data_IF_959072577662
#
_entry.id   IF_959072577662
#
_cell.length_a   1.000
_cell.length_b   1.000
_cell.length_c   1.000
_cell.angle_alpha   90.00
_cell.angle_beta   90.00
_cell.angle_gamma   90.00
#
_symmetry.space_group_name_H-M   'P 1'
#
loop_
_entity.id
_entity.type
_entity.pdbx_description
1 polymer ?
#
# COMPACT_ATOMS: atom_id res chain seq x y z
N UNK A 1 -4.19 -20.80 1.47
CA UNK A 1 -4.93 -21.35 -0.13
C UNK A 1 -5.85 -22.59 0.81
N UNK A 2 -5.64 -23.82 1.52
CA UNK A 2 -6.19 -24.48 2.33
C UNK A 2 -7.68 -24.51 1.99
N UNK A 3 -7.85 -23.23 2.73
CA UNK A 3 -9.72 -22.98 2.94
C UNK A 3 -10.39 -22.15 2.09
N UNK A 4 -9.48 -21.92 0.71
CA UNK A 4 -10.18 -21.52 -0.74
C UNK A 4 -11.53 -22.37 -1.20
N UNK A 5 -11.51 -23.59 -0.80
CA UNK A 5 -12.31 -24.63 -1.53
C UNK A 5 -13.41 -24.84 -0.66
N UNK A 6 -13.26 -24.27 0.31
CA UNK A 6 -14.39 -24.37 1.54
C UNK A 6 -15.13 -23.32 1.39
N UNK A 7 -14.38 -22.24 1.09
CA UNK A 7 -14.68 -21.03 1.38
C UNK A 7 -15.61 -20.33 0.00
N UNK A 8 -15.21 -20.53 -1.02
CA UNK A 8 -15.63 -20.58 -2.13
C UNK A 8 -16.18 -21.69 -3.21
N UNK A 9 -17.41 -22.08 -3.18
CA UNK A 9 -18.33 -23.23 -3.56
C UNK A 9 -19.31 -22.66 -4.55
N UNK A 10 -19.87 -23.74 -5.47
CA UNK A 10 -21.42 -23.58 -6.06
C UNK A 10 -22.12 -22.43 -5.76
N UNK A 11 -22.54 -21.89 -4.80
CA UNK A 11 -23.25 -21.02 -4.31
C UNK A 11 -22.57 -19.61 -3.88
N UNK A 12 -21.26 -19.63 -4.60
CA UNK A 12 -20.22 -18.70 -4.38
C UNK A 12 -20.85 -17.33 -5.79
N UNK A 13 -20.97 -16.29 -5.55
CA UNK A 13 -21.70 -15.44 -7.08
C UNK A 13 -19.90 -14.27 -7.16
N UNK A 14 -19.66 -14.61 -6.25
CA UNK A 14 -17.95 -13.49 -6.14
C UNK A 14 -17.35 -13.58 -4.93
N UNK A 15 -15.99 -13.40 -5.52
CA UNK A 15 -14.85 -12.89 -4.68
C UNK A 15 -14.38 -11.82 -4.60
N UNK A 16 -14.41 -10.93 -3.81
CA UNK A 16 -13.11 -9.57 -3.97
C UNK A 16 -12.33 -9.82 -2.81
N UNK A 17 -10.79 -9.34 -3.59
CA UNK A 17 -9.44 -9.21 -2.90
C UNK A 17 -9.09 -8.29 -2.86
N UNK A 18 -8.56 -6.95 -1.94
CA UNK A 18 -6.99 -6.23 -2.76
C UNK A 18 -5.94 -7.15 -2.62
N UNK A 19 -5.51 -7.17 -4.13
CA UNK A 19 -3.60 -7.56 -4.21
C UNK A 19 -2.67 -7.54 -3.26
N UNK A 20 -3.06 -6.24 -2.71
CA UNK A 20 -2.52 -5.93 -1.77
C UNK A 20 -2.87 -4.70 -0.33
N UNK A 21 -3.27 -5.76 0.53
CA UNK A 21 -4.66 -4.69 1.48
C UNK A 21 -3.68 -4.24 2.23
N UNK A 22 -3.76 -2.43 1.78
CA UNK A 22 -3.16 -1.51 2.27
C UNK A 22 -3.80 -1.03 3.31
N UNK A 23 -4.65 -0.97 3.44
CA UNK A 23 -5.33 -0.47 5.25
C UNK A 23 -4.90 -2.24 6.06
N UNK A 24 -5.33 -2.96 5.67
CA UNK A 24 -5.05 -4.11 6.04
C UNK A 24 -4.03 -4.04 6.98
N UNK A 25 -2.85 -3.35 6.55
CA UNK A 25 -1.42 -3.70 7.51
C UNK A 25 -0.72 -3.55 5.80
N UNK A 26 -0.78 -3.43 4.91
CA UNK A 26 0.31 -3.98 3.52
C UNK A 26 0.38 -5.11 3.25
N UNK A 27 -0.70 -5.79 3.65
CA UNK A 27 -0.84 -7.60 3.31
C UNK A 27 -0.57 -7.69 1.70
N UNK A 28 0.55 -8.30 1.66
CA UNK A 28 0.89 -8.60 -0.24
C UNK A 28 0.11 -10.04 0.19
N UNK A 29 -0.55 -10.17 -0.96
CA UNK A 29 -0.94 -11.76 -1.38
C UNK A 29 0.35 -12.17 -2.32
N UNK A 30 0.68 -13.33 -1.99
CA UNK A 30 0.97 -14.77 -2.62
C UNK A 30 0.76 -14.67 -4.13
N UNK A 31 1.63 -14.96 -5.16
CA UNK A 31 1.02 -14.77 -6.70
C UNK A 31 0.33 -16.29 -6.18
N UNK A 32 0.86 -17.41 -5.72
CA UNK A 32 -0.26 -18.59 -5.85
C UNK A 32 -1.24 -18.70 -5.45
N UNK A 33 -0.95 -17.85 -3.78
CA UNK A 33 -2.68 -17.34 -3.38
C UNK A 33 -3.55 -16.92 -4.33
N UNK A 34 -2.87 -15.96 -5.40
CA UNK A 34 -4.34 -15.19 -6.32
C UNK A 34 -4.79 -16.27 -7.10
N UNK A 35 -3.42 -17.15 -8.13
CA UNK A 35 -3.75 -18.21 -8.72
C UNK A 35 -4.80 -19.20 -8.06
N UNK A 36 -4.53 -19.50 -7.14
CA UNK A 36 -5.45 -20.56 -6.80
C UNK A 36 -6.98 -20.22 -6.36
N UNK A 37 -7.22 -18.96 -6.15
CA UNK A 37 -8.20 -18.11 -5.74
C UNK A 37 -9.17 -18.09 -7.56
N UNK A 38 -7.94 -17.66 -8.52
CA UNK A 38 -8.48 -17.56 -9.30
C UNK A 38 -9.20 -18.67 -9.79
N UNK A 39 -8.29 -20.15 -10.39
CA UNK A 39 -8.62 -21.15 -10.35
C UNK A 39 -10.00 -21.31 -9.92
N UNK A 40 -10.30 -21.45 -8.59
CA UNK A 40 -11.15 -21.64 -7.82
C UNK A 40 -12.47 -21.15 -8.18
N UNK A 41 -12.25 -19.42 -8.29
CA UNK A 41 -13.83 -18.91 -9.14
C UNK A 41 -14.13 -19.34 -10.39
N UNK A 42 -12.92 -19.65 -11.48
CA UNK A 42 -12.99 -20.24 -12.52
C UNK A 42 -14.24 -21.54 -12.59
N UNK A 43 -13.70 -22.57 -11.49
CA UNK A 43 -14.46 -24.03 -11.16
C UNK A 43 -15.65 -23.30 -10.98
N UNK A 44 -16.07 -23.14 -10.18
CA UNK A 44 -17.31 -22.77 -9.51
C UNK A 44 -18.26 -21.55 -10.15
N UNK A 45 -17.60 -21.36 -11.30
CA UNK A 45 -18.53 -19.94 -11.72
C UNK A 45 -18.43 -18.52 -10.92
N UNK A 46 -17.71 -18.46 -10.08
CA UNK A 46 -17.90 -17.07 -9.76
C UNK A 46 -17.22 -16.14 -9.69
N UNK A 47 -17.60 -14.70 -9.86
CA UNK A 47 -16.62 -13.72 -10.45
C UNK A 47 -15.43 -13.41 -9.47
N UNK A 48 -14.43 -13.36 -9.60
CA UNK A 48 -13.36 -12.51 -9.18
C UNK A 48 -12.93 -11.60 -9.27
N UNK A 49 -13.15 -10.04 -8.24
CA UNK A 49 -12.99 -8.70 -8.05
C UNK A 49 -11.66 -8.31 -7.68
N UNK A 50 -10.76 -7.82 -8.23
CA UNK A 50 -9.58 -7.33 -7.99
C UNK A 50 -9.92 -5.67 -7.31
N UNK A 51 -10.01 -5.58 -6.03
CA UNK A 51 -9.75 -3.51 -5.43
C UNK A 51 -8.43 -3.43 -5.70
N UNK A 52 -8.36 -2.97 -6.87
CA UNK A 52 -7.15 -2.53 -7.35
C UNK A 52 -6.79 -0.97 -6.47
N UNK A 53 -8.11 -0.06 -6.00
CA UNK A 53 -8.09 1.39 -5.56
C UNK A 53 -6.74 2.07 -5.21
N UNK A 54 -6.39 1.42 -4.06
CA UNK A 54 -5.24 1.65 -3.72
C UNK A 54 -3.44 1.10 -4.60
N UNK A 55 -3.57 -0.06 -4.88
CA UNK A 55 -2.10 -1.05 -4.89
C UNK A 55 -2.19 -0.61 -7.14
N UNK A 56 -3.45 -0.18 -7.60
CA UNK A 56 -3.05 0.06 -8.84
C UNK A 56 -2.64 0.84 -9.16
N UNK A 57 -2.73 1.70 -10.80
CA UNK A 57 -1.98 2.67 -11.44
C UNK A 57 -0.89 3.32 -11.47
N UNK A 58 0.25 2.07 -11.60
CA UNK A 58 1.63 2.43 -11.06
C UNK A 58 2.29 2.16 -9.99
N UNK A 59 1.39 2.46 -8.93
CA UNK A 59 1.81 2.33 -6.92
C UNK A 59 2.52 1.33 -7.09
N UNK A 60 3.00 -0.33 -7.63
CA UNK A 60 3.35 -1.31 -7.03
C UNK A 60 4.87 -1.09 -8.25
N UNK A 61 5.06 -0.43 -9.23
CA UNK A 61 5.84 -0.36 -10.57
C UNK A 61 5.69 -0.96 -11.37
N UNK A 62 4.44 -0.98 -11.21
CA UNK A 62 3.63 -2.19 -12.87
C UNK A 62 1.96 -1.28 -12.79
N UNK A 63 1.67 -1.01 -13.68
CA UNK A 63 0.01 -0.41 -14.24
C UNK A 63 -0.89 -0.99 -13.15
N UNK A 64 -0.49 -2.08 -13.16
CA UNK A 64 -1.71 -2.85 -12.04
C UNK A 64 -0.96 -3.36 -10.58
N UNK A 65 -1.30 -4.10 -9.65
CA UNK A 65 -0.35 -4.61 -8.89
C UNK A 65 -0.62 -6.49 -9.14
N UNK A 66 -1.69 -6.62 -9.71
CA UNK A 66 -1.63 -8.16 -10.32
C UNK A 66 -0.61 -8.02 -12.25
N UNK A 67 -0.39 -7.23 -12.44
CA UNK A 67 -0.26 -6.89 -14.07
C UNK A 67 1.52 -7.93 -14.44
N UNK A 68 2.31 -8.48 -13.23
CA UNK A 68 2.77 -9.09 -13.46
C UNK A 68 2.20 -10.42 -13.36
N UNK A 69 1.53 -11.18 -13.08
CA UNK A 69 0.87 -11.99 -13.25
C UNK A 69 0.40 -12.44 -14.56
N UNK A 70 0.18 -13.89 -14.71
CA UNK A 70 0.33 -14.90 -16.24
C UNK A 70 -1.65 -14.63 -15.99
N UNK A 71 -2.12 -14.41 -17.21
CA UNK A 71 -3.18 -13.80 -17.91
C UNK A 71 -3.73 -14.70 -17.20
N UNK A 72 -3.83 -16.11 -17.07
CA UNK A 72 -5.02 -17.07 -16.00
C UNK A 72 -4.86 -16.47 -14.33
N UNK A 73 -4.37 -15.45 -14.26
CA UNK A 73 -4.74 -14.86 -12.55
C UNK A 73 -5.08 -13.84 -12.70
N UNK A 74 -5.56 -13.05 -14.16
CA UNK A 74 -6.45 -12.09 -13.93
C UNK A 74 -7.66 -11.66 -13.38
N UNK A 75 -8.31 -10.71 -12.71
CA UNK A 75 -9.84 -10.91 -12.48
C UNK A 75 -10.83 -10.68 -13.32
N UNK A 76 -12.00 -10.80 -13.35
CA UNK A 76 -13.07 -10.58 -13.70
C UNK A 76 -13.76 -8.91 -14.59
N UNK A 77 -13.51 -8.56 -12.77
CA UNK A 77 -13.73 -7.11 -12.23
C UNK A 77 -12.64 -6.22 -11.70
N UNK A 78 -12.11 -5.88 -12.01
CA UNK A 78 -11.04 -4.72 -11.60
C UNK A 78 -11.83 -3.39 -11.06
N UNK A 79 -11.67 -2.81 -9.83
CA UNK A 79 -12.11 -1.49 -9.10
C UNK A 79 -10.91 -0.40 -9.16
N UNK A 80 -11.00 0.58 -9.48
CA UNK A 80 -9.79 1.72 -9.39
C UNK A 80 -10.62 3.29 -9.60
N UNK A 81 -9.56 4.02 -8.87
CA UNK A 81 -9.68 5.36 -7.77
C UNK A 81 -9.01 5.96 -7.80
N UNK A 82 -8.71 6.87 -6.48
CA UNK A 82 -7.85 7.67 -5.84
C UNK A 82 -6.73 7.97 -6.93
N UNK A 83 -5.67 7.41 -7.53
CA UNK A 83 -4.18 7.74 -8.17
C UNK A 83 -5.22 8.60 -9.28
N UNK A 84 -6.61 7.74 -9.80
CA UNK A 84 -7.24 7.75 -11.43
C UNK A 84 -7.31 9.08 -11.54
N UNK A 85 -7.62 10.03 -10.02
CA UNK A 85 -8.53 11.44 -10.55
C UNK A 85 -7.20 12.07 -9.96
N UNK A 86 -5.61 11.47 -9.50
CA UNK A 86 -5.28 12.87 -8.85
C UNK A 86 -5.54 13.90 -7.92
N UNK A 87 -6.50 13.37 -6.58
CA UNK A 87 -6.93 14.29 -5.75
C UNK A 87 -8.39 14.48 -6.53
N UNK A 88 -9.24 14.54 -7.80
CA UNK A 88 -10.56 15.45 -8.42
C UNK A 88 -11.47 13.18 -8.19
N UNK A 89 -12.04 13.56 -7.59
CA UNK A 89 -13.46 12.11 -7.47
C UNK A 89 -13.78 11.71 -8.63
N UNK A 90 -13.18 10.58 -9.12
CA UNK A 90 -13.42 9.69 -10.07
C UNK A 90 -13.17 8.26 -9.54
N UNK A 91 -14.05 7.17 -10.02
CA UNK A 91 -13.94 5.79 -10.04
C UNK A 91 -13.98 5.16 -11.56
N UNK A 92 -13.74 3.78 -11.72
CA UNK A 92 -14.01 2.67 -12.59
C UNK A 92 -14.26 1.85 -12.38
N UNK A 93 -14.50 0.95 -12.80
CA UNK A 93 -14.69 -0.51 -12.87
C UNK A 93 -14.71 -0.91 -14.22
N UNK A 94 -13.56 -1.90 -14.27
CA UNK A 94 -13.36 -2.53 -15.46
C UNK A 94 -13.91 -3.96 -15.52
N UNK A 95 -14.76 -4.39 -16.60
CA UNK A 95 -15.21 -5.85 -16.39
C UNK A 95 -14.55 -6.27 -17.77
N UNK A 96 -14.73 -7.97 -18.09
CA UNK A 96 -14.36 -8.74 -18.65
C UNK A 96 -15.50 -8.71 -19.85
N UNK A 97 -15.55 -9.12 -20.73
CA UNK A 97 -17.03 -9.46 -21.83
C UNK A 97 -17.38 -10.79 -21.20
N UNK A 98 -17.56 -11.41 -20.56
CA UNK A 98 -18.23 -12.45 -19.77
C UNK A 98 -19.01 -11.43 -18.45
N UNK A 99 -18.96 -10.52 -17.99
CA UNK A 99 -19.18 -9.84 -17.24
C UNK A 99 -20.22 -8.56 -17.53
N UNK A 100 -19.20 -8.06 -18.78
CA UNK A 100 -20.22 -6.83 -19.57
C UNK A 100 -21.35 -7.26 -20.15
N UNK A 101 -21.56 -8.14 -20.47
CA UNK A 101 -22.37 -9.04 -21.36
C UNK A 101 -23.67 -9.37 -21.22
N UNK A 102 -23.46 -9.26 -19.73
CA UNK A 102 -24.88 -9.70 -18.09
C UNK A 102 -25.34 -8.36 -17.96
N UNK A 103 -25.10 -7.07 -17.94
CA UNK A 103 -24.83 -5.61 -17.54
C UNK A 103 -26.40 -5.35 -18.75
N UNK A 104 -27.61 -5.02 -18.62
CA UNK A 104 -28.16 -4.25 -19.01
C UNK A 104 -29.04 -2.85 -19.19
N UNK A 105 -29.01 -2.24 -20.57
CA UNK A 105 -29.83 -0.54 -19.85
C UNK A 105 -30.38 -0.57 -18.64
N UNK A 106 -29.85 0.23 -17.72
CA UNK A 106 -31.09 0.37 -15.95
C UNK A 106 -30.53 -0.41 -14.95
N UNK A 107 -29.46 -1.24 -15.33
CA UNK A 107 -29.11 -2.15 -14.24
C UNK A 107 -27.96 -1.51 -13.38
N UNK A 108 -27.57 -0.36 -13.94
CA UNK A 108 -26.59 0.77 -13.34
C UNK A 108 -26.42 2.14 -13.97
N UNK A 109 -26.62 3.07 -13.23
CA UNK A 109 -26.26 4.42 -13.26
C UNK A 109 -25.95 5.66 -12.44
N UNK A 110 -25.02 6.26 -12.56
CA UNK A 110 -24.39 7.38 -12.06
C UNK A 110 -24.87 8.93 -12.61
N UNK A 111 -25.28 9.55 -11.91
CA UNK A 111 -25.55 11.51 -12.28
C UNK A 111 -24.35 11.67 -12.53
N UNK A 112 -23.09 11.70 -11.45
CA UNK A 112 -21.98 12.23 -11.84
C UNK A 112 -20.97 11.27 -13.06
N UNK A 113 -21.09 10.15 -12.60
CA UNK A 113 -19.79 8.99 -13.37
C UNK A 113 -19.77 9.24 -14.41
N UNK A 114 -18.43 8.94 -15.18
CA UNK A 114 -18.10 9.41 -16.65
C UNK A 114 -18.43 11.03 -16.82
N UNK A 115 -18.45 12.08 -16.03
CA UNK A 115 -18.31 13.55 -16.52
C UNK A 115 -16.92 14.00 -17.02
N UNK A 116 -17.45 14.86 -18.48
CA UNK A 116 -16.30 14.93 -19.32
C UNK A 116 -15.31 15.65 -18.38
N UNK A 117 -15.25 16.56 -17.45
CA UNK A 117 -14.15 16.81 -16.45
C UNK A 117 -13.31 15.64 -15.73
N UNK A 118 -14.13 14.77 -15.15
CA UNK A 118 -13.20 13.76 -14.47
C UNK A 118 -12.58 12.45 -15.49
N UNK A 119 -13.01 12.31 -16.99
CA UNK A 119 -13.00 11.31 -17.90
C UNK A 119 -11.61 12.29 -18.47
N UNK A 120 -11.44 13.11 -18.50
CA UNK A 120 -10.67 14.01 -19.31
C UNK A 120 -9.42 14.02 -18.18
N UNK A 121 -9.08 14.55 -17.33
CA UNK A 121 -7.95 14.45 -16.54
C UNK A 121 -7.94 12.72 -15.98
N UNK A 122 -8.94 11.75 -16.10
CA UNK A 122 -8.49 10.42 -15.57
C UNK A 122 -7.83 10.25 -17.17
N UNK A 123 -8.26 10.36 -18.34
CA UNK A 123 -7.46 9.74 -19.44
C UNK A 123 -5.89 10.65 -19.72
N UNK A 124 -5.57 11.68 -19.03
CA UNK A 124 -4.29 12.17 -18.58
C UNK A 124 -3.80 11.50 -17.90
N UNK A 125 -3.87 11.33 -16.52
CA UNK A 125 -3.05 10.61 -15.51
C UNK A 125 -3.10 8.93 -16.14
N UNK A 126 -3.87 8.37 -16.64
CA UNK A 126 -3.61 7.38 -16.94
C UNK A 126 -2.39 7.13 -17.97
N UNK A 127 -2.76 8.03 -19.21
CA UNK A 127 -1.65 8.36 -19.94
C UNK A 127 -0.49 8.07 -19.77
N UNK A 128 0.25 9.36 -18.19
CA UNK A 128 1.24 9.73 -17.74
C UNK A 128 1.85 7.77 -16.50
N UNK A 129 1.14 7.87 -15.83
CA UNK A 129 0.94 6.35 -15.18
C UNK A 129 1.30 5.66 -16.04
N UNK A 130 1.30 5.30 -17.33
CA UNK A 130 1.45 4.05 -18.26
C UNK A 130 3.03 4.30 -18.86
N UNK A 131 3.07 5.49 -18.93
CA UNK A 131 4.55 5.57 -18.81
C UNK A 131 5.85 4.60 -18.74
N UNK A 132 6.96 3.99 -18.95
CA UNK A 132 7.59 3.22 -18.33
C UNK A 132 8.63 4.16 -17.24
N UNK A 133 8.80 5.35 -17.76
CA UNK A 133 9.67 6.04 -16.79
C UNK A 133 9.19 6.43 -15.34
N UNK A 134 7.77 6.70 -15.16
CA UNK A 134 7.25 6.34 -13.92
C UNK A 134 7.15 5.35 -13.09
N UNK A 135 6.98 4.22 -13.99
CA UNK A 135 6.85 3.36 -13.31
C UNK A 135 8.22 2.10 -12.57
N UNK A 136 9.43 2.84 -13.92
CA UNK A 136 10.48 2.58 -13.47
C UNK A 136 11.34 3.07 -12.24
N UNK A 137 10.57 4.05 -12.40
CA UNK A 137 11.36 5.38 -11.15
C UNK A 137 10.57 4.98 -9.53
N UNK A 138 9.59 4.17 -9.52
CA UNK A 138 8.72 3.63 -8.50
C UNK A 138 9.49 2.51 -7.92
N UNK A 139 10.28 1.78 -8.81
CA UNK A 139 10.67 0.82 -8.44
C UNK A 139 12.09 0.99 -8.07
N UNK A 140 12.62 2.06 -8.65
CA UNK A 140 13.83 2.42 -8.19
C UNK A 140 13.62 3.28 -6.84
N UNK A 141 12.49 3.90 -6.61
CA UNK A 141 12.51 4.55 -4.91
C UNK A 141 12.09 3.38 -4.08
N UNK A 142 11.62 2.56 -4.27
CA UNK A 142 11.16 1.26 -3.65
C UNK A 142 12.46 1.22 -3.15
N UNK A 143 13.67 0.70 -3.95
CA UNK A 143 15.48 0.41 -2.97
C UNK A 143 15.37 1.15 -2.55
N UNK A 144 15.52 2.96 -2.76
CA UNK A 144 16.26 3.64 -1.66
C UNK A 144 15.28 3.42 -0.31
N UNK A 145 13.76 3.16 -0.24
CA UNK A 145 13.38 3.26 1.02
C UNK A 145 13.33 1.98 1.38
N UNK A 146 13.52 0.72 1.13
CA UNK A 146 13.87 -0.26 1.16
C UNK A 146 15.43 -0.25 2.34
N UNK A 147 16.45 0.10 1.92
CA UNK A 147 17.54 -0.01 1.88
C UNK A 147 17.40 0.95 3.21
N UNK A 148 16.81 2.31 3.06
CA UNK A 148 16.58 3.19 4.67
C UNK A 148 15.87 2.26 5.59
N UNK A 149 15.13 1.83 5.67
CA UNK A 149 14.06 0.38 6.49
C UNK A 149 15.07 -0.19 6.81
N UNK A 150 15.71 -0.91 6.26
CA UNK A 150 16.78 -1.95 6.47
C UNK A 150 18.14 -1.20 7.60
N UNK A 151 18.22 -0.10 7.53
CA UNK A 151 19.40 0.52 8.00
C UNK A 151 18.27 0.91 9.69
N UNK A 152 16.86 1.48 9.51
CA UNK A 152 16.78 1.61 10.46
C UNK A 152 16.22 0.52 11.69
N UNK A 153 16.07 -0.74 10.68
CA UNK A 153 15.66 -2.15 11.35
C UNK A 153 16.89 -2.69 12.48
N UNK A 154 17.82 -2.08 11.36
CA UNK A 154 19.47 -2.88 12.16
C UNK A 154 19.10 -1.91 13.62
N UNK A 155 19.13 -1.21 13.21
CA UNK A 155 19.39 0.22 14.77
C UNK A 155 18.24 -0.34 15.74
N UNK A 156 16.92 -0.46 15.66
CA UNK A 156 15.35 -0.33 16.75
C UNK A 156 15.38 -2.58 16.18
N UNK A 157 16.07 -3.01 16.10
CA UNK A 157 15.73 -4.72 15.74
C UNK A 157 14.70 -5.33 16.60
N UNK A 158 14.88 -4.74 17.80
CA UNK A 158 13.17 -5.24 18.78
C UNK A 158 11.96 -4.82 18.42
N UNK A 159 12.48 -3.26 17.98
CA UNK A 159 11.09 -2.46 17.39
C UNK A 159 10.45 -3.03 16.03
N UNK A 160 11.22 -2.73 15.29
CA UNK A 160 11.11 -3.27 13.95
C UNK A 160 11.01 -4.68 13.48
N UNK A 161 9.86 -5.58 13.67
CA UNK A 161 9.78 -6.99 13.26
C UNK A 161 9.40 -7.29 11.57
N UNK A 162 8.86 -6.60 10.46
CA UNK A 162 8.71 -6.54 9.06
C UNK A 162 8.81 -5.33 8.29
N UNK A 163 9.38 -5.51 7.00
CA UNK A 163 8.95 -4.32 6.54
C UNK A 163 8.83 -5.08 5.03
N UNK A 164 7.48 -4.63 4.86
CA UNK A 164 6.58 -5.24 3.42
C UNK A 164 6.05 -3.90 2.56
N UNK A 165 5.34 -4.43 1.36
CA UNK A 165 5.01 -4.04 0.54
C UNK A 165 5.58 -4.46 -1.23
N UNK A 166 4.86 -3.49 -1.68
CA UNK A 166 5.65 -3.50 -3.23
C UNK A 166 5.38 -1.90 -3.76
N UNK A 167 6.92 -1.90 -4.48
CA UNK A 167 6.87 -0.08 -5.50
C UNK A 167 7.08 0.56 -4.09
N UNK A 168 6.06 2.09 -4.12
CA UNK A 168 5.43 2.70 -3.15
C UNK A 168 4.31 2.67 -2.65
N UNK A 169 3.50 1.50 -2.31
CA UNK A 169 3.25 1.00 -1.10
C UNK A 169 3.82 0.01 -0.14
N UNK A 170 4.36 0.44 0.85
CA UNK A 170 5.09 0.43 1.61
C UNK A 170 4.84 0.68 3.50
N UNK A 171 5.42 -0.81 3.74
CA UNK A 171 4.77 -1.04 5.61
C UNK A 171 5.65 -1.48 6.00
N UNK A 172 6.33 -0.67 7.37
CA UNK A 172 7.25 -0.99 8.48
C UNK A 172 6.14 -1.41 9.70
N UNK A 173 6.43 -2.62 9.96
CA UNK A 173 6.31 -3.26 11.24
C UNK A 173 6.64 -2.37 12.65
N UNK A 174 5.92 -2.04 13.46
CA UNK A 174 6.47 -1.69 15.15
C UNK A 174 5.76 -2.98 15.54
N UNK A 175 6.79 -3.89 16.59
CA UNK A 175 6.44 -4.55 17.68
C UNK A 175 5.32 -3.58 18.65
N UNK A 176 5.36 -2.37 18.88
CA UNK A 176 4.16 -1.67 19.39
C UNK A 176 3.55 -0.49 19.08
N UNK A 177 3.20 0.03 19.38
CA UNK A 177 1.98 1.51 18.67
C UNK A 177 2.52 2.41 18.19
N UNK A 178 2.72 2.44 16.50
CA UNK A 178 3.35 3.90 15.90
C UNK A 178 2.99 5.06 16.20
N UNK A 179 1.95 5.44 17.26
CA UNK A 179 0.93 6.35 17.20
C UNK A 179 2.66 7.84 17.32
N UNK A 180 3.37 7.37 19.00
CA UNK A 180 4.26 7.93 19.65
C UNK A 180 5.06 8.78 18.06
N UNK A 181 5.59 7.77 17.15
CA UNK A 181 6.67 7.76 16.12
C UNK A 181 5.88 8.61 15.24
N UNK A 182 4.55 8.75 14.90
CA UNK A 182 3.79 9.76 13.83
C UNK A 182 3.76 10.47 14.74
N UNK A 183 3.38 11.29 15.37
CA UNK A 183 3.30 12.32 16.43
C UNK A 183 4.61 13.07 16.38
N UNK A 184 5.72 12.37 16.56
CA UNK A 184 7.09 13.05 16.70
C UNK A 184 7.31 13.42 15.28
N UNK A 185 7.07 12.52 14.39
CA UNK A 185 7.65 12.47 12.75
C UNK A 185 6.96 13.78 12.13
N UNK A 186 5.23 14.06 12.71
CA UNK A 186 4.44 15.49 12.25
C UNK A 186 5.12 16.31 13.05
N UNK A 187 5.75 16.21 14.31
CA UNK A 187 6.11 17.86 14.85
C UNK A 187 7.12 18.38 14.07
N UNK A 188 8.16 17.58 13.13
CA UNK A 188 9.26 17.56 12.44
C UNK A 188 9.23 17.71 10.87
N UNK A 189 7.81 17.80 10.72
CA UNK A 189 7.40 17.87 9.27
C UNK A 189 7.44 16.61 8.40
N UNK A 190 6.95 15.62 8.29
CA UNK A 190 7.24 14.45 8.24
C UNK A 190 5.29 13.67 8.61
N UNK A 191 4.95 13.61 7.34
CA UNK A 191 3.34 12.87 6.90
C UNK A 191 3.49 11.91 6.82
N UNK A 192 3.39 10.89 8.11
CA UNK A 192 3.40 9.21 7.70
C UNK A 192 1.93 8.89 8.81
N UNK A 193 1.57 7.76 8.19
CA UNK A 193 -0.05 7.57 8.41
C UNK A 193 0.62 5.95 9.36
N UNK A 194 -0.73 5.67 10.17
CA UNK A 194 -0.60 4.13 10.44
C UNK A 194 -1.70 3.41 9.22
N UNK A 195 -1.64 1.89 9.91
CA UNK A 195 -2.34 0.96 9.03
C UNK A 195 -2.24 -0.51 9.70
N UNK A 196 -3.59 -1.45 9.61
CA UNK A 196 -3.61 -2.91 10.64
C UNK A 196 -3.18 -2.22 11.78
N UNK A 197 -2.56 -3.03 12.60
CA UNK A 197 -2.74 -3.08 14.49
C UNK A 197 -0.96 -2.21 14.59
N UNK A 198 0.00 -2.44 13.85
CA UNK A 198 1.34 -1.27 14.82
C UNK A 198 2.29 -1.22 13.03
N UNK A 199 1.55 -0.57 12.20
CA UNK A 199 2.23 -0.41 11.07
C UNK A 199 3.02 0.64 10.53
N UNK A 200 3.64 1.65 10.24
CA UNK A 200 3.91 2.42 9.54
C UNK A 200 3.83 2.31 8.41
N UNK A 201 3.31 3.36 7.63
CA UNK A 201 2.57 3.20 6.06
C UNK A 201 3.07 4.80 5.21
N UNK A 202 3.89 4.06 4.03
CA UNK A 202 4.74 5.08 3.07
C UNK A 202 3.76 4.79 2.14
N UNK A 203 3.27 5.83 1.74
CA UNK A 203 2.11 5.94 0.46
C UNK A 203 2.36 7.62 -0.54
N UNK A 204 4.12 7.80 -0.71
CA UNK A 204 4.38 8.98 -1.07
C UNK A 204 4.05 9.44 -2.97
N UNK A 205 3.92 10.10 -3.28
CA UNK A 205 3.67 10.62 -4.70
C UNK A 205 4.52 9.49 -5.68
N UNK A 206 3.96 9.30 -6.56
CA UNK A 206 5.41 8.19 -7.62
C UNK A 206 6.56 8.92 -7.77
N UNK A 207 6.59 10.43 -7.92
CA UNK A 207 7.09 10.97 -8.15
C UNK A 207 8.06 12.02 -7.60
N UNK A 208 7.91 11.30 -6.45
CA UNK A 208 8.94 11.83 -5.09
C UNK A 208 10.50 11.80 -5.03
N UNK A 209 11.11 13.13 -4.94
CA UNK A 209 12.54 12.32 -5.61
C UNK A 209 13.71 11.98 -4.41
N UNK A 210 14.37 11.50 -5.17
CA UNK A 210 15.32 10.72 -3.94
C UNK A 210 15.57 11.51 -2.52
N UNK A 211 15.99 13.01 -3.22
CA UNK A 211 16.21 14.13 -1.85
C UNK A 211 15.29 14.20 -0.89
N UNK A 212 13.70 14.20 -1.08
CA UNK A 212 13.10 14.31 -0.68
C UNK A 212 12.56 12.78 0.83
N UNK A 213 12.87 11.46 -0.12
CA UNK A 213 12.95 10.57 0.56
C UNK A 213 13.81 10.29 2.13
N UNK A 214 15.51 10.87 1.30
CA UNK A 214 16.18 11.05 2.47
C UNK A 214 16.20 12.03 2.81
N UNK A 215 15.65 12.74 3.05
CA UNK A 215 14.96 13.57 4.11
C UNK A 215 14.05 13.52 4.99
N UNK A 216 12.76 12.15 4.41
CA UNK A 216 11.90 11.94 5.23
C UNK A 216 12.15 10.94 5.98
N UNK A 217 13.16 10.28 5.55
CA UNK A 217 14.01 9.42 6.04
C UNK A 217 14.69 9.47 7.10
N UNK A 218 15.49 10.44 7.20
CA UNK A 218 16.09 11.51 8.31
C UNK A 218 15.10 11.80 9.22
N UNK A 219 14.04 12.51 9.04
CA UNK A 219 13.17 12.81 10.04
C UNK A 219 12.74 11.47 10.97
N UNK A 220 12.11 10.75 10.29
CA UNK A 220 11.65 9.52 10.72
C UNK A 220 12.72 8.76 11.90
N UNK A 221 13.85 8.95 11.69
CA UNK A 221 15.00 8.49 12.25
C UNK A 221 15.13 8.82 13.47
N UNK A 222 15.07 10.43 13.72
CA UNK A 222 15.10 11.27 14.50
C UNK A 222 14.09 11.01 15.70
N UNK A 223 12.55 11.20 14.75
CA UNK A 223 11.54 10.93 15.75
C UNK A 223 11.48 9.47 16.22
N UNK A 224 12.10 8.34 15.82
CA UNK A 224 12.04 7.00 16.45
C UNK A 224 13.22 7.02 17.52
N UNK A 225 14.17 7.66 17.03
CA UNK A 225 15.37 8.12 18.26
C UNK A 225 14.50 8.99 19.18
N UNK A 226 13.79 10.01 19.02
CA UNK A 226 13.35 10.25 19.90
C UNK A 226 12.30 9.54 21.33
N UNK A 227 11.72 9.04 20.44
CA UNK A 227 10.63 7.96 21.29
C UNK A 227 11.18 6.50 21.63
N UNK A 228 11.95 6.16 20.89
CA UNK A 228 12.79 4.65 21.48
C UNK A 228 14.04 4.55 22.57
N UNK A 229 14.29 6.15 22.70
CA UNK A 229 15.51 6.37 23.98
C UNK A 229 16.65 4.88 23.89
N UNK A 230 17.17 5.20 22.81
CA UNK A 230 18.37 3.76 23.18
C UNK A 230 19.45 4.47 24.28
N UNK A 231 19.27 3.26 25.37
CA UNK A 231 20.44 3.57 25.98
C UNK A 231 20.93 4.64 26.66
N UNK A 232 20.91 5.73 26.00
CA UNK A 232 21.73 6.93 26.52
C UNK A 232 21.75 6.77 28.07
N UNK A 233 23.13 6.02 28.77
CA UNK A 233 23.33 6.44 30.05
C UNK A 233 23.69 7.83 30.22
N UNK A 234 22.84 9.01 30.93
CA UNK A 234 23.03 10.05 31.33
C UNK A 234 23.83 10.14 32.69
N UNK A 235 25.22 10.23 32.72
CA UNK A 235 25.98 10.57 33.74
C UNK A 235 25.09 11.32 34.70
N UNK A 236 24.83 11.02 36.29
CA UNK A 236 24.23 11.61 36.51
C UNK A 236 24.98 13.42 36.63
N UNK A 237 23.84 14.35 36.88
CA UNK A 237 24.81 15.78 37.24
C UNK A 237 25.42 15.28 38.73
N UNK A 238 26.64 15.77 38.58
CA UNK A 238 27.19 16.19 40.09
C UNK A 238 26.40 16.25 41.22
N UNK A 239 25.62 16.95 41.20
CA UNK A 239 24.64 17.47 42.56
C UNK A 239 23.79 15.77 42.81
N UNK A 240 23.67 14.95 42.17
CA UNK A 240 22.86 13.91 42.14
C UNK A 240 23.81 12.69 43.12
N UNK A 241 25.00 12.90 42.73
CA UNK A 241 26.15 11.98 43.42
C UNK A 241 25.94 12.13 45.03
N UNK A 242 26.14 13.67 45.24
CA UNK A 242 26.13 14.22 46.59
C UNK A 242 25.27 13.95 47.57
N UNK A 243 24.10 13.48 47.15
CA UNK A 243 22.59 13.36 48.17
C UNK A 243 23.22 11.87 48.69
N UNK A 244 23.72 10.36 48.12
CA UNK A 244 23.83 9.26 48.76
C UNK A 244 24.53 9.45 50.27
N UNK A 245 25.55 10.42 50.29
CA UNK A 245 25.93 10.59 52.09
C UNK A 245 25.46 11.19 52.66
N UNK A 246 24.18 10.88 53.86
CA UNK A 246 24.05 11.30 54.76
C UNK A 246 22.82 9.90 55.33
#
# INVERSE_FOLDING_TARGET
IEAINDLVTEKTCGVIIEPIQGEGGVNVATDDFLLALRRRCTEVGAVLIYDEIQCGLGRTGTMWAHGALPKEAHPDILTTAKALGNGFPIGATIVTENVSSKIVTGDHGTTFGGNPLGSRLAHYIVGRLSGAEIQDGVIQKEKIFRKRFEQLKQKYPDVITEVRGRGLLLGVQLSQDPTPVITAARERGLLIITCGTNTLRFVPPLIISESEIEQGMNILEDAMKAVFRTDEHIPGTDGQQEMRSS
#
